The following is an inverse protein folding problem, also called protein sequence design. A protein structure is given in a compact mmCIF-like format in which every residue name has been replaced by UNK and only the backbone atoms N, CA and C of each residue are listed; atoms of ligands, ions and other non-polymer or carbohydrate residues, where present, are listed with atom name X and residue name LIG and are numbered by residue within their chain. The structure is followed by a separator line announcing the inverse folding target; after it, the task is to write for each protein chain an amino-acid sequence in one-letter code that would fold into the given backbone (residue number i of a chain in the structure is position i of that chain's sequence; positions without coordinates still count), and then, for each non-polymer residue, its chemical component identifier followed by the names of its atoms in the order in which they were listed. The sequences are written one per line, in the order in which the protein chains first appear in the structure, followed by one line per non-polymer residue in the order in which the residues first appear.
data_IF_989052961841
#
_entry.id   IF_989052961841
#
_cell.length_a   1.000
_cell.length_b   1.000
_cell.length_c   1.000
_cell.angle_alpha   90.00
_cell.angle_beta   90.00
_cell.angle_gamma   90.00
#
_symmetry.space_group_name_H-M   'P 1'
#
loop_
_entity.id
_entity.type
_entity.pdbx_description
1 polymer ?
#
# COMPACT_ATOMS: atom_id res chain seq x y z
N UNK A 1 3.53 4.30 -24.27
CA UNK A 1 4.26 4.15 -22.67
C UNK A 1 3.43 4.03 -21.35
N UNK A 2 3.43 2.84 -20.64
CA UNK A 2 2.26 2.89 -19.65
C UNK A 2 3.72 3.54 -18.18
N UNK A 3 2.39 3.81 -17.57
CA UNK A 3 3.39 4.18 -15.93
C UNK A 3 2.23 3.57 -15.21
N UNK A 4 2.73 3.14 -14.37
CA UNK A 4 1.95 2.31 -13.49
C UNK A 4 2.74 2.39 -11.46
N UNK A 5 3.39 3.49 -11.23
CA UNK A 5 3.73 3.76 -10.21
C UNK A 5 2.51 4.58 -9.72
N UNK A 6 3.12 4.93 -8.40
CA UNK A 6 1.88 5.78 -7.25
C UNK A 6 2.05 7.26 -8.12
N UNK A 7 1.22 7.89 -8.11
CA UNK A 7 0.44 9.31 -8.46
C UNK A 7 1.88 10.24 -7.69
N UNK A 8 2.17 10.51 -7.09
CA UNK A 8 3.73 11.12 -6.92
C UNK A 8 5.01 10.94 -7.80
N UNK A 9 4.89 10.14 -7.74
CA UNK A 9 6.20 9.35 -8.58
C UNK A 9 5.86 9.45 -10.10
N UNK A 10 4.68 9.45 -10.87
CA UNK A 10 3.99 9.49 -12.27
C UNK A 10 4.57 11.26 -12.47
N UNK A 11 4.04 12.01 -11.42
CA UNK A 11 4.28 13.37 -11.25
C UNK A 11 5.41 13.70 -11.26
N UNK A 12 6.13 13.39 -10.69
CA UNK A 12 8.42 13.18 -10.93
C UNK A 12 8.45 13.03 -11.98
N UNK A 13 8.53 11.84 -12.92
CA UNK A 13 8.71 11.48 -14.24
C UNK A 13 8.24 12.12 -15.32
N UNK A 14 6.65 12.82 -14.85
CA UNK A 14 6.15 13.70 -16.22
C UNK A 14 7.06 15.34 -15.71
N UNK A 15 7.52 15.52 -15.04
CA UNK A 15 8.08 16.78 -14.73
C UNK A 15 9.65 16.47 -15.22
N UNK A 16 10.20 15.85 -15.03
CA UNK A 16 11.75 15.49 -15.50
C UNK A 16 11.16 15.27 -17.35
N UNK A 17 10.27 14.71 -17.96
CA UNK A 17 10.16 14.63 -19.42
C UNK A 17 9.24 16.04 -20.14
N UNK A 18 8.53 16.95 -19.33
CA UNK A 18 8.14 17.66 -20.04
C UNK A 18 6.87 17.74 -20.47
N UNK A 19 6.16 16.43 -20.38
CA UNK A 19 4.81 15.63 -20.74
C UNK A 19 4.12 16.00 -19.41
N UNK A 20 2.79 16.43 -19.81
CA UNK A 20 1.80 16.43 -18.72
C UNK A 20 0.39 15.59 -18.94
N UNK A 21 -0.34 15.31 -17.83
CA UNK A 21 -1.05 14.68 -17.59
C UNK A 21 -2.05 15.49 -16.80
N UNK A 22 -3.36 15.31 -16.82
CA UNK A 22 -4.28 16.33 -16.42
C UNK A 22 -4.69 15.53 -14.85
N UNK A 23 -4.39 16.39 -13.99
CA UNK A 23 -5.51 15.89 -12.83
C UNK A 23 -4.83 15.17 -11.61
N UNK A 24 -3.48 14.53 -11.59
CA UNK A 24 -2.78 13.31 -11.02
C UNK A 24 -2.36 13.95 -9.56
N UNK A 25 -2.34 15.52 -9.26
CA UNK A 25 -2.65 15.93 -8.31
C UNK A 25 -3.22 15.89 -7.10
N UNK A 26 -4.57 15.47 -8.01
CA UNK A 26 -5.81 14.92 -6.91
C UNK A 26 -5.55 13.95 -6.24
N UNK A 27 -4.58 12.86 -6.57
CA UNK A 27 -5.25 11.72 -6.18
C UNK A 27 -3.70 11.33 -4.96
N UNK A 28 -4.17 10.82 -3.65
CA UNK A 28 -3.82 11.66 -2.18
C UNK A 28 -3.43 9.82 -1.50
N UNK A 29 -2.52 9.62 -0.70
CA UNK A 29 -2.67 8.46 0.17
C UNK A 29 -1.89 8.67 1.33
N UNK A 30 -2.76 7.73 2.16
CA UNK A 30 -2.20 7.22 3.55
C UNK A 30 -0.96 6.44 3.85
N UNK A 31 -0.39 6.98 4.21
CA UNK A 31 1.13 6.08 4.95
C UNK A 31 0.82 5.01 6.00
N UNK A 32 1.38 3.97 5.35
CA UNK A 32 1.51 3.10 6.66
C UNK A 32 3.19 2.54 7.06
N UNK A 33 3.20 2.12 8.29
CA UNK A 33 3.79 1.39 8.95
C UNK A 33 3.62 0.05 8.88
N UNK A 34 4.55 -0.75 7.98
CA UNK A 34 4.20 -2.48 8.38
C UNK A 34 5.31 -3.05 9.60
N UNK A 35 4.60 -3.91 9.99
CA UNK A 35 5.60 -4.66 11.12
C UNK A 35 5.54 -5.81 11.14
N UNK A 36 6.40 -6.66 10.19
CA UNK A 36 6.21 -8.33 10.30
C UNK A 36 7.59 -9.02 11.64
N UNK A 37 6.73 -10.00 12.41
CA UNK A 37 7.36 -10.22 13.31
C UNK A 37 7.16 -12.14 13.29
N UNK A 38 8.17 -12.72 13.70
CA UNK A 38 8.36 -13.98 13.71
C UNK A 38 8.33 -14.24 15.51
N UNK A 39 7.01 -15.13 15.87
CA UNK A 39 6.63 -14.97 17.37
C UNK A 39 6.81 -16.53 18.02
N UNK A 40 6.47 -16.66 19.13
CA UNK A 40 6.08 -18.11 19.85
C UNK A 40 4.20 -17.48 19.60
N UNK A 41 3.83 -16.68 19.88
CA UNK A 41 2.86 -15.86 20.49
C UNK A 41 1.54 -15.81 19.33
N UNK A 42 0.51 -16.64 18.68
CA UNK A 42 -0.71 -16.87 18.25
C UNK A 42 -1.46 -15.64 18.49
N UNK A 43 -2.42 -14.49 17.66
CA UNK A 43 -3.27 -14.03 18.09
C UNK A 43 -4.48 -14.81 18.00
N UNK A 44 -5.96 -14.09 18.95
CA UNK A 44 -6.71 -15.10 18.58
C UNK A 44 -7.32 -15.46 17.32
N UNK A 45 -7.67 -14.39 16.60
CA UNK A 45 -8.09 -14.84 14.95
C UNK A 45 -7.37 -14.42 14.12
N UNK A 46 -7.10 -15.50 12.94
CA UNK A 46 -6.54 -14.73 11.67
C UNK A 46 -6.19 -13.33 10.81
N UNK A 47 -7.27 -12.46 11.72
CA UNK A 47 -7.45 -11.17 11.51
C UNK A 47 -7.83 -10.21 12.86
N UNK A 48 -6.90 -9.46 13.29
CA UNK A 48 -7.57 -8.88 14.03
C UNK A 48 -7.46 -7.18 14.46
N UNK A 49 -8.51 -6.24 14.31
CA UNK A 49 -8.79 -5.18 14.56
C UNK A 49 -8.79 -4.67 15.56
N UNK A 50 -7.90 -3.94 16.21
CA UNK A 50 -7.74 -3.89 17.66
C UNK A 50 -9.00 -2.38 17.86
N UNK A 51 -9.31 -1.95 17.10
CA UNK A 51 -10.35 -0.85 16.81
C UNK A 51 -10.00 0.49 17.69
N UNK A 52 -8.90 0.52 18.14
CA UNK A 52 -7.63 1.84 18.54
C UNK A 52 -6.50 1.86 19.05
N UNK A 53 -6.04 2.75 19.31
CA UNK A 53 -4.62 3.36 18.78
C UNK A 53 -3.65 3.26 17.46
N UNK A 54 -2.36 2.69 18.31
CA UNK A 54 -1.53 2.74 16.95
C UNK A 54 -1.47 1.61 15.61
N UNK A 55 -1.83 0.09 16.50
CA UNK A 55 -2.28 -1.11 15.75
C UNK A 55 -3.56 -0.72 14.82
N UNK A 56 -3.51 -0.74 13.76
CA UNK A 56 -4.96 -1.07 12.99
C UNK A 56 -5.34 -2.60 12.65
N UNK A 57 -4.62 -3.13 12.00
CA UNK A 57 -4.53 -4.75 11.71
C UNK A 57 -3.36 -5.19 12.09
N UNK A 58 -3.79 -6.39 12.78
CA UNK A 58 -2.75 -8.06 13.06
C UNK A 58 -3.04 -9.03 12.10
N UNK A 59 -2.41 -9.32 10.91
CA UNK A 59 -2.53 -10.46 10.46
C UNK A 59 -1.71 -11.45 10.89
N UNK A 60 -2.08 -12.65 10.91
CA UNK A 60 -1.45 -14.14 11.05
C UNK A 60 -1.27 -15.06 9.51
N UNK A 61 -0.09 -14.14 9.25
CA UNK A 61 0.39 -15.04 8.11
C UNK A 61 0.36 -16.69 7.95
N UNK A 62 1.00 -16.93 9.04
CA UNK A 62 0.82 -18.67 8.96
C UNK A 62 -0.51 -19.23 8.98
N UNK A 63 -1.44 -18.77 8.86
CA UNK A 63 -2.71 -19.20 8.80
C UNK A 63 -2.83 -19.44 6.84
N UNK A 64 -2.57 -18.28 6.22
CA UNK A 64 -2.50 -18.35 5.17
C UNK A 64 -1.96 -19.63 4.34
N UNK A 65 -3.25 -20.43 3.61
CA UNK A 65 -2.49 -21.80 2.46
C UNK A 65 -0.91 -21.83 1.76
N UNK A 66 -0.78 -23.00 2.54
CA UNK A 66 1.02 -23.11 1.65
C UNK A 66 1.93 -22.55 2.58
N UNK A 67 1.47 -22.23 3.83
CA UNK A 67 2.70 -21.79 4.95
C UNK A 67 3.69 -22.15 5.26
N UNK A 68 4.73 -22.26 6.04
CA UNK A 68 5.27 -23.15 6.48
C UNK A 68 4.83 -23.30 8.38
N UNK A 69 5.02 -24.14 9.14
CA UNK A 69 4.56 -23.34 10.37
C UNK A 69 5.48 -22.87 11.26
N UNK A 70 5.33 -22.13 12.67
CA UNK A 70 5.76 -21.21 13.03
C UNK A 70 4.31 -20.35 13.21
N UNK A 71 4.72 -19.39 13.85
CA UNK A 71 3.84 -18.17 13.70
C UNK A 71 4.62 -16.53 13.33
N UNK A 72 4.21 -16.35 12.15
CA UNK A 72 4.69 -14.98 11.78
C UNK A 72 3.15 -14.33 11.46
N UNK A 73 3.33 -12.96 12.01
CA UNK A 73 1.99 -11.88 12.24
C UNK A 73 2.76 -10.83 11.12
N UNK A 74 1.91 -9.72 10.51
CA UNK A 74 1.80 -8.73 9.37
C UNK A 74 1.38 -7.59 10.19
N UNK A 75 1.48 -6.74 11.16
CA UNK A 75 0.92 -5.70 11.58
C UNK A 75 1.24 -4.73 11.27
N UNK A 76 0.11 -3.81 10.76
CA UNK A 76 -0.63 -2.57 9.67
C UNK A 76 -0.75 -1.57 10.79
N UNK A 77 0.12 -0.68 11.44
CA UNK A 77 -0.36 0.80 11.88
C UNK A 77 -1.25 1.47 11.28
N UNK A 78 -1.60 1.91 12.47
CA UNK A 78 -3.23 2.99 11.97
C UNK A 78 -2.26 4.12 10.80
N UNK A 79 -2.94 4.44 10.00
CA UNK A 79 -3.10 5.90 8.88
C UNK A 79 -2.22 7.18 9.86
N UNK A 80 -3.26 7.62 10.48
CA UNK A 80 -2.68 8.41 11.36
C UNK A 80 -1.30 8.44 12.50
N UNK A 81 -1.64 7.14 12.86
CA UNK A 81 -0.26 7.02 13.28
C UNK A 81 0.83 7.05 12.49
N UNK A 82 0.87 6.69 11.50
CA UNK A 82 1.47 6.62 10.35
C UNK A 82 2.54 7.61 9.74
N UNK A 83 1.29 8.40 9.78
CA UNK A 83 1.39 9.88 9.54
C UNK A 83 2.28 11.26 10.47
N UNK A 84 1.97 10.39 11.66
CA UNK A 84 2.80 11.54 12.85
C UNK A 84 3.80 10.72 12.79
N UNK A 85 4.62 9.28 12.77
CA UNK A 85 5.68 9.35 12.45
C UNK A 85 6.56 8.73 11.52
N UNK A 86 6.03 9.49 10.50
CA UNK A 86 6.50 8.78 9.11
C UNK A 86 7.97 9.16 8.33
N UNK A 87 8.69 9.64 9.25
CA UNK A 87 9.94 10.19 8.91
C UNK A 87 11.04 9.82 10.05
N UNK A 88 10.16 8.69 11.46
CA UNK A 88 11.17 8.60 12.69
C UNK A 88 11.63 7.47 12.07
N UNK A 89 13.14 7.11 13.19
CA UNK A 89 13.46 6.10 12.48
C UNK A 89 13.05 4.95 13.01
N UNK A 90 13.59 3.83 12.12
CA UNK A 90 12.94 2.64 11.90
C UNK A 90 13.27 1.77 13.31
N UNK A 91 14.53 2.23 14.07
CA UNK A 91 14.50 1.41 15.58
C UNK A 91 13.99 1.94 16.47
N UNK A 92 13.28 3.15 16.51
CA UNK A 92 12.27 3.53 16.87
C UNK A 92 10.67 3.25 16.58
N UNK A 93 10.52 3.14 15.98
CA UNK A 93 9.47 2.34 15.25
C UNK A 93 8.98 1.00 15.51
N UNK A 94 10.13 0.22 15.46
CA UNK A 94 10.34 -1.28 16.25
C UNK A 94 9.95 -1.25 17.54
N UNK A 95 10.28 -0.57 18.16
CA UNK A 95 10.33 -0.73 19.74
C UNK A 95 8.56 0.26 20.05
N UNK A 96 8.28 1.03 19.28
CA UNK A 96 6.80 1.38 19.72
C UNK A 96 5.81 0.11 18.77
N UNK A 97 5.83 -0.66 17.64
CA UNK A 97 4.89 -1.28 17.79
C UNK A 97 5.27 -2.63 18.07
N UNK A 98 6.15 -3.25 18.57
CA UNK A 98 6.27 -4.24 19.18
C UNK A 98 5.37 -4.11 20.68
N UNK A 99 5.74 -3.30 21.57
CA UNK A 99 4.98 -2.49 22.60
C UNK A 99 3.38 -2.72 22.14
N UNK A 100 2.98 -1.91 21.52
CA UNK A 100 1.36 -1.62 20.71
C UNK A 100 0.79 -3.35 20.56
N UNK A 101 1.97 -3.84 19.58
CA UNK A 101 1.36 -5.51 19.11
C UNK A 101 1.08 -6.16 20.48
N UNK A 102 2.30 -6.11 21.76
CA UNK A 102 1.80 -6.87 22.99
C UNK A 102 1.10 -6.36 23.25
N UNK A 103 0.44 -5.32 24.08
CA UNK A 103 -1.03 -4.53 23.93
C UNK A 103 -2.15 -5.46 23.64
N UNK A 104 -2.17 -4.95 22.32
CA UNK A 104 -3.41 -6.05 21.82
C UNK A 104 -3.29 -7.47 21.96
N UNK A 105 -2.28 -8.06 21.90
CA UNK A 105 -2.36 -9.24 21.61
C UNK A 105 -2.42 -9.67 23.86
N UNK A 106 -2.10 -8.96 24.44
CA UNK A 106 -2.21 -9.50 26.33
C UNK A 106 -1.51 -10.22 26.84
N UNK A 107 -0.08 -10.53 25.92
CA UNK A 107 0.58 -11.30 25.75
C UNK A 107 2.10 -11.29 25.78
N UNK A 108 3.29 -11.84 26.46
CA UNK A 108 4.55 -10.86 25.90
C UNK A 108 5.48 -11.22 24.34
N UNK A 109 5.77 -11.13 23.90
CA UNK A 109 6.09 -11.38 22.55
C UNK A 109 7.67 -11.44 22.62
N UNK A 110 7.95 -12.85 22.20
CA UNK A 110 9.39 -12.91 22.06
C UNK A 110 9.91 -13.22 20.71
N UNK A 111 9.85 -12.38 19.70
CA UNK A 111 10.33 -12.24 18.44
C UNK A 111 11.80 -13.05 18.33
N UNK A 112 11.94 -13.88 17.41
CA UNK A 112 12.99 -14.30 16.92
C UNK A 112 13.40 -14.12 15.03
N UNK A 113 12.40 -12.92 15.19
CA UNK A 113 12.56 -11.92 13.88
C UNK A 113 11.52 -10.53 13.87
N UNK A 114 12.36 -9.58 13.43
CA UNK A 114 11.49 -7.97 13.55
C UNK A 114 11.89 -7.33 12.40
N UNK A 115 11.12 -6.83 11.44
CA UNK A 115 11.30 -6.05 10.25
C UNK A 115 10.00 -5.27 10.60
N UNK A 116 10.17 -3.55 10.34
CA UNK A 116 9.48 -2.35 9.94
C UNK A 116 9.83 -2.28 8.80
N UNK A 117 8.98 -1.52 7.69
CA UNK A 117 8.62 -1.46 6.15
C UNK A 117 8.05 0.06 6.66
N UNK A 118 8.02 1.08 5.79
CA UNK A 118 7.79 2.26 5.53
C UNK A 118 6.60 2.61 4.12
N UNK A 119 5.68 2.18 4.27
CA UNK A 119 4.81 3.07 2.61
C UNK A 119 4.05 4.16 2.79
N UNK A 120 5.36 5.01 2.02
CA UNK A 120 4.49 6.45 1.59
C UNK A 120 3.48 6.67 1.23
N UNK A 121 3.25 5.83 0.22
CA UNK A 121 2.10 5.65 -0.98
C UNK A 121 1.57 4.32 -0.79
N UNK A 122 0.99 4.10 0.62
CA UNK A 122 0.20 2.56 1.04
C UNK A 122 -1.13 2.37 0.43
N UNK A 123 -2.19 3.17 0.54
CA UNK A 123 -3.84 3.64 0.61
C UNK A 123 -3.67 4.32 -0.05
N UNK A 124 -4.97 4.39 -1.18
CA UNK A 124 -5.37 5.80 -1.80
C UNK A 124 -6.02 6.00 -0.63
N UNK A 125 -6.33 7.40 -0.55
CA UNK A 125 -7.21 8.39 -0.21
C UNK A 125 -8.41 8.54 -1.12
N UNK A 126 -8.04 9.75 -1.73
CA UNK A 126 -8.87 10.33 -2.71
C UNK A 126 -7.94 9.95 -4.08
N UNK A 127 -9.34 9.01 -4.91
CA UNK A 127 -9.15 8.56 -6.00
C UNK A 127 -9.55 9.88 -7.07
N UNK A 128 -8.90 9.35 -8.67
CA UNK A 128 -9.26 10.62 -9.69
C UNK A 128 -10.55 10.36 -9.83
N UNK A 129 -11.19 9.31 -9.48
CA UNK A 129 -12.90 8.50 -10.71
C UNK A 129 -12.82 8.34 -11.88
N UNK A 130 -11.49 8.43 -12.78
CA UNK A 130 -11.22 7.70 -13.61
C UNK A 130 -10.64 6.32 -13.80
N UNK A 131 -10.87 5.55 -15.10
CA UNK A 131 -10.11 4.33 -15.31
C UNK A 131 -8.48 4.49 -15.43
N UNK A 132 -8.23 5.55 -16.00
CA UNK A 132 -7.11 5.48 -15.89
C UNK A 132 -6.48 6.97 -17.01
N UNK A 133 -5.28 7.27 -16.83
CA UNK A 133 -5.13 8.69 -17.56
C UNK A 133 -3.95 8.25 -19.09
N UNK A 134 -4.98 8.73 -20.13
CA UNK A 134 -3.78 8.46 -21.62
C UNK A 134 -3.90 10.01 -22.33
N UNK A 135 -3.15 10.29 -23.24
CA UNK A 135 -2.41 11.28 -24.17
C UNK A 135 -1.76 10.68 -24.86
N UNK A 136 -2.89 10.95 -26.56
CA UNK A 136 -2.69 9.55 -27.45
C UNK A 136 -1.92 10.62 -28.38
N UNK A 137 -1.57 12.39 -28.17
CA UNK A 137 -0.52 13.01 -29.04
C UNK A 137 0.94 12.07 -28.79
N UNK A 138 1.53 12.34 -27.28
CA UNK A 138 2.11 11.58 -26.83
C UNK A 138 2.50 10.01 -27.01
N UNK A 139 1.45 9.27 -26.64
CA UNK A 139 1.44 7.95 -26.95
C UNK A 139 1.96 7.36 -25.29
N UNK A 140 1.52 8.56 -24.32
CA UNK A 140 1.62 8.04 -22.77
C UNK A 140 0.46 8.20 -21.73
N UNK A 141 0.63 6.97 -20.96
CA UNK A 141 -0.39 7.12 -20.42
C UNK A 141 0.09 6.59 -18.78
N UNK A 142 -0.66 6.74 -17.36
CA UNK A 142 -0.64 6.14 -16.32
C UNK A 142 -2.23 5.87 -15.58
N UNK A 143 -1.78 4.03 -14.96
CA UNK A 143 -2.73 3.67 -14.60
C UNK A 143 -2.43 3.48 -12.57
N UNK A 144 -3.15 3.00 -12.21
CA UNK A 144 -3.10 2.22 -11.03
C UNK A 144 -4.30 2.44 -9.72
N UNK A 145 -3.94 2.17 -8.40
CA UNK A 145 -5.35 2.25 -7.99
C UNK A 145 -5.65 3.67 -7.82
N UNK A 146 -4.87 4.85 -7.73
CA UNK A 146 -5.05 5.82 -7.35
C UNK A 146 -6.42 6.47 -8.40
N UNK A 147 -6.23 5.66 -9.93
CA UNK A 147 -7.12 6.54 -10.89
C UNK A 147 -9.12 5.41 -10.16
N UNK A 148 -9.38 4.43 -9.38
CA UNK A 148 -10.05 4.27 -9.20
C UNK A 148 -10.43 3.90 -7.90
N UNK A 149 -9.47 3.41 -6.85
CA UNK A 149 -9.88 3.27 -5.47
C UNK A 149 -8.87 2.32 -4.47
N UNK A 150 -8.67 1.99 -3.36
CA UNK A 150 -7.72 2.21 -2.46
C UNK A 150 -7.38 -0.24 -2.20
N UNK A 151 -8.08 -0.53 -3.52
CA UNK A 151 -7.70 -1.82 -3.52
C UNK A 151 -6.66 -2.40 -4.68
N UNK A 152 -6.81 -3.81 -4.82
CA UNK A 152 -5.91 -3.90 -6.08
C UNK A 152 -6.66 -4.65 -6.99
N UNK A 153 -8.12 -4.60 -7.24
CA UNK A 153 -9.02 -4.76 -8.25
C UNK A 153 -9.11 -3.32 -9.02
N UNK A 154 -9.04 -2.47 -8.56
CA UNK A 154 -8.86 -1.00 -8.31
C UNK A 154 -7.86 -0.69 -9.47
N UNK A 155 -6.44 -1.37 -9.17
CA UNK A 155 -5.09 -1.34 -9.76
C UNK A 155 -5.43 -2.20 -10.93
N UNK A 156 -5.83 -3.12 -10.71
CA UNK A 156 -6.30 -3.84 -11.78
C UNK A 156 -7.57 -3.37 -13.33
N UNK A 157 -7.91 -3.23 -13.02
CA UNK A 157 -9.53 -2.30 -13.42
C UNK A 157 -8.50 -1.17 -14.36
N UNK A 158 -7.70 -0.27 -13.82
CA UNK A 158 -7.36 1.09 -13.85
C UNK A 158 -6.08 0.33 -15.16
N UNK A 159 -5.68 -0.58 -14.93
CA UNK A 159 -4.20 -0.97 -15.86
C UNK A 159 -4.89 -1.41 -17.39
N UNK A 160 -6.07 -2.66 -16.98
CA UNK A 160 -6.88 -3.03 -18.73
C UNK A 160 -7.37 -2.35 -18.67
N UNK A 161 -7.44 -0.62 -18.44
CA UNK A 161 -8.23 0.26 -19.52
C UNK A 161 -7.72 1.14 -20.13
N UNK A 162 -6.37 1.45 -19.15
CA UNK A 162 -4.69 1.81 -20.31
C UNK A 162 -4.41 1.07 -20.99
N UNK A 163 -4.39 -0.28 -21.13
CA UNK A 163 -3.95 -1.55 -22.13
C UNK A 163 -5.11 -1.51 -23.21
N UNK A 164 -6.25 -0.76 -22.87
CA UNK A 164 -7.42 -0.68 -24.11
C UNK A 164 -7.41 0.03 -24.61
N UNK A 165 -7.26 1.64 -24.16
CA UNK A 165 -6.67 2.72 -24.47
C UNK A 165 -5.99 2.79 -25.82
N UNK A 166 -4.44 2.34 -24.90
CA UNK A 166 -2.93 2.31 -26.11
C UNK A 166 -3.53 1.23 -27.23
N UNK A 167 -4.07 0.78 -26.97
CA UNK A 167 -4.50 -0.53 -28.25
C UNK A 167 -5.42 0.17 -29.31
N UNK A 168 -6.81 0.41 -28.91
CA UNK A 168 -7.39 1.22 -29.66
C UNK A 168 -6.70 2.38 -30.31
N UNK A 169 -6.03 2.95 -29.53
CA UNK A 169 -4.63 4.30 -30.36
C UNK A 169 -4.46 3.93 -31.58
N UNK A 170 -3.81 2.27 -31.20
CA UNK A 170 -2.67 2.04 -32.34
C UNK A 170 -3.62 1.29 -33.38
N UNK A 171 -4.58 1.04 -33.46
CA UNK A 171 -5.73 0.45 -34.12
C UNK A 171 -5.87 -1.16 -34.23
N UNK A 172 -5.47 -1.69 -32.99
CA UNK A 172 -5.79 -3.10 -32.79
C UNK A 172 -6.55 -2.78 -31.73
N UNK A 173 -8.61 -3.21 -32.35
CA UNK A 173 -9.35 -3.21 -31.30
C UNK A 173 -9.35 -4.76 -30.80
N UNK A 174 -9.56 -4.50 -29.61
CA UNK A 174 -9.30 -6.08 -28.33
C UNK A 174 -10.74 -6.51 -29.07
#
# INVERSE_FOLDING_TARGET
MAITVPAPQVMTLLAASGVTLPDIARASYAPCWSFMIAADTSPPEDLTEPGAGPIGLIACDSSKPGRPPGIRLTVHATPDWSRRHLEAPRETIVAELVRATRDCLGSELRPSHMEAHRWRYAQVENALQVPCLYDPACRLGAAGDWCLGARIEAAYDSGLALADAILNDLGHPA
#
